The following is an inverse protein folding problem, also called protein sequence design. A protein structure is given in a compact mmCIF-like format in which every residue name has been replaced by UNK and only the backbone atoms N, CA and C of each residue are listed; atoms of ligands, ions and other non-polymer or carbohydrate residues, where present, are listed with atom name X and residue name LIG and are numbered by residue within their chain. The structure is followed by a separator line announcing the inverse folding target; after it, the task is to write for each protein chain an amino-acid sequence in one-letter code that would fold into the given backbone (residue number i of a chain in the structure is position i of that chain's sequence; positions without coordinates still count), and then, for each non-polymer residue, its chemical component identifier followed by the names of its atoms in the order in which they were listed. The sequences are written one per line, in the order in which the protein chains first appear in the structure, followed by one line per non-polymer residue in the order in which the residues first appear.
data_IF_240881989100
#
_entry.id   IF_240881989100
#
_cell.length_a   1.000
_cell.length_b   1.000
_cell.length_c   1.000
_cell.angle_alpha   90.00
_cell.angle_beta   90.00
_cell.angle_gamma   90.00
#
_symmetry.space_group_name_H-M   'P 1'
#
loop_
_entity.id
_entity.type
_entity.pdbx_description
1 polymer ?
#
# COMPACT_ATOMS: atom_id res chain seq x y z
N UNK A 1 67.45 -18.25 -8.17
CA UNK A 1 66.47 -18.49 -8.81
C UNK A 1 65.36 -19.56 -8.41
N UNK A 2 64.32 -19.49 -8.35
CA UNK A 2 62.96 -19.41 -7.44
C UNK A 2 62.90 -20.39 -6.94
N UNK A 3 61.78 -20.95 -5.92
CA UNK A 3 60.47 -21.43 -6.15
C UNK A 3 60.22 -20.99 -4.74
N UNK A 4 59.02 -20.29 -4.67
CA UNK A 4 57.60 -19.90 -4.74
C UNK A 4 57.27 -20.62 -3.08
N UNK A 5 56.17 -19.23 -2.94
CA UNK A 5 55.70 -19.62 -1.65
C UNK A 5 54.34 -20.34 -1.65
N UNK A 6 54.17 -21.03 -0.47
CA UNK A 6 52.84 -19.94 -0.05
C UNK A 6 52.11 -21.16 0.93
N UNK A 7 52.43 -21.40 2.57
CA UNK A 7 51.62 -21.87 3.39
C UNK A 7 50.14 -21.98 3.47
N UNK A 8 49.33 -23.03 2.92
CA UNK A 8 47.91 -22.82 3.06
C UNK A 8 47.37 -22.72 4.34
N UNK A 9 47.29 -21.54 5.01
CA UNK A 9 46.29 -21.06 5.75
C UNK A 9 44.95 -21.78 5.69
N UNK A 10 44.51 -22.77 6.28
CA UNK A 10 43.36 -23.37 7.02
C UNK A 10 42.22 -22.48 7.74
N UNK A 11 42.01 -21.39 6.74
CA UNK A 11 40.55 -20.49 7.30
C UNK A 11 39.45 -21.42 7.23
N UNK A 12 38.71 -22.19 8.47
CA UNK A 12 37.05 -22.34 8.35
C UNK A 12 36.33 -21.47 7.46
N UNK A 13 36.12 -21.67 6.42
CA UNK A 13 34.97 -21.37 5.73
C UNK A 13 33.77 -20.81 6.51
N UNK A 14 33.57 -19.78 6.94
CA UNK A 14 32.16 -18.94 7.57
C UNK A 14 30.89 -20.20 6.78
N UNK A 15 30.00 -20.39 7.64
CA UNK A 15 28.96 -21.13 7.28
C UNK A 15 28.38 -20.26 6.05
N UNK A 16 28.24 -20.32 4.85
CA UNK A 16 27.80 -18.99 4.08
C UNK A 16 26.04 -18.90 4.36
N UNK A 17 25.80 -17.58 4.58
CA UNK A 17 24.68 -17.01 4.97
C UNK A 17 23.62 -17.41 4.14
N UNK A 18 22.17 -17.93 4.35
CA UNK A 18 21.53 -18.48 3.51
C UNK A 18 21.18 -17.14 2.60
N UNK A 19 21.79 -16.60 1.20
CA UNK A 19 21.27 -15.31 0.55
C UNK A 19 19.67 -15.03 0.74
N UNK A 20 19.17 -14.27 0.83
CA UNK A 20 18.05 -14.08 1.20
C UNK A 20 17.62 -14.23 0.21
N UNK A 21 16.25 -15.48 -0.17
CA UNK A 21 15.42 -15.74 -0.60
C UNK A 21 14.99 -14.82 -1.37
N UNK A 22 15.05 -14.78 -2.38
CA UNK A 22 14.13 -13.78 -4.01
C UNK A 22 12.98 -14.08 -3.16
N UNK A 23 12.03 -13.58 -2.85
CA UNK A 23 10.59 -13.49 -2.66
C UNK A 23 9.91 -14.21 -3.89
N UNK A 24 9.01 -15.12 -4.03
CA UNK A 24 8.81 -15.45 -5.23
C UNK A 24 8.37 -14.40 -6.03
N UNK A 25 8.85 -14.04 -7.38
CA UNK A 25 8.77 -13.30 -8.07
C UNK A 25 7.31 -13.68 -8.45
N UNK A 26 5.98 -12.48 -7.93
CA UNK A 26 4.85 -12.61 -7.53
C UNK A 26 4.40 -12.12 -8.91
N UNK A 27 4.34 -13.13 -9.63
CA UNK A 27 4.18 -12.53 -11.39
C UNK A 27 3.30 -11.47 -10.93
N UNK A 28 2.88 -10.11 -11.61
CA UNK A 28 2.17 -9.13 -10.89
C UNK A 28 1.03 -10.28 -12.33
N UNK A 29 -0.40 -10.13 -11.64
CA UNK A 29 -1.66 -11.00 -11.67
C UNK A 29 -1.79 -10.68 -13.60
N UNK A 30 -1.88 -11.29 -14.57
CA UNK A 30 -1.84 -11.00 -15.93
C UNK A 30 -2.37 -10.00 -15.86
N UNK A 31 -4.03 -9.21 -15.63
CA UNK A 31 -4.71 -8.28 -15.43
C UNK A 31 -3.72 -7.25 -15.01
N UNK A 32 -2.76 -7.14 -14.62
CA UNK A 32 -2.06 -5.79 -14.12
C UNK A 32 -1.30 -5.47 -14.91
N UNK A 33 -1.03 -6.35 -16.34
CA UNK A 33 -0.15 -5.79 -17.81
C UNK A 33 -0.92 -5.54 -18.53
N UNK A 34 -2.26 -5.81 -18.26
CA UNK A 34 -2.61 -5.17 -19.81
C UNK A 34 -3.47 -3.46 -18.94
N UNK A 35 -3.29 -3.34 -17.51
CA UNK A 35 -3.82 -1.92 -17.38
C UNK A 35 -2.93 -0.87 -17.82
N UNK A 36 -1.79 -1.03 -17.92
CA UNK A 36 -0.55 0.03 -17.90
C UNK A 36 -0.38 0.61 -19.19
N UNK A 37 -1.23 -0.34 -20.66
CA UNK A 37 -1.16 0.38 -22.01
C UNK A 37 -1.88 1.77 -22.43
N UNK A 38 -3.19 2.12 -21.49
CA UNK A 38 -4.27 2.61 -21.75
C UNK A 38 -4.59 4.35 -22.21
N UNK A 39 -3.44 4.73 -21.37
CA UNK A 39 -3.73 6.17 -20.90
C UNK A 39 -4.83 6.72 -19.90
N UNK A 40 -5.18 5.83 -19.29
CA UNK A 40 -6.39 6.48 -18.44
C UNK A 40 -5.71 6.61 -17.09
N UNK A 41 -6.78 7.76 -16.13
CA UNK A 41 -6.63 7.78 -14.78
C UNK A 41 -6.27 6.08 -14.36
N UNK A 42 -5.36 6.11 -12.95
CA UNK A 42 -5.86 5.01 -12.26
C UNK A 42 -6.52 4.68 -11.65
N UNK A 43 -7.85 5.07 -11.16
CA UNK A 43 -9.02 4.48 -10.65
C UNK A 43 -9.57 3.78 -12.38
N UNK A 44 -9.37 4.54 -13.78
CA UNK A 44 -10.13 4.25 -14.22
C UNK A 44 -9.59 3.05 -14.75
N UNK A 45 -7.94 2.96 -14.87
CA UNK A 45 -7.39 1.69 -15.31
C UNK A 45 -7.53 0.42 -14.44
N UNK A 46 -8.07 0.85 -13.33
CA UNK A 46 -8.61 -0.18 -12.18
C UNK A 46 -10.27 -0.57 -12.70
N UNK A 47 -11.28 0.47 -12.88
CA UNK A 47 -12.16 0.47 -13.56
C UNK A 47 -12.31 -0.76 -14.38
N UNK A 48 -11.50 -0.20 -15.74
CA UNK A 48 -11.57 -0.94 -17.40
C UNK A 48 -11.10 -2.49 -17.08
N UNK A 49 -9.73 -2.68 -15.81
CA UNK A 49 -9.14 -4.13 -15.95
C UNK A 49 -10.23 -4.94 -15.44
N UNK A 50 -11.00 -4.48 -14.21
CA UNK A 50 -12.02 -5.38 -13.63
C UNK A 50 -12.96 -5.56 -14.19
N UNK A 51 -13.79 -4.59 -15.05
CA UNK A 51 -14.99 -4.81 -16.07
C UNK A 51 -14.60 -5.63 -17.41
N UNK A 52 -13.46 -5.85 -18.05
CA UNK A 52 -13.36 -6.60 -18.75
C UNK A 52 -12.85 -8.13 -18.40
N UNK A 53 -13.25 -8.51 -17.23
CA UNK A 53 -12.95 -9.71 -16.61
C UNK A 53 -14.12 -9.88 -15.97
N UNK A 54 -15.30 -9.74 -16.08
CA UNK A 54 -16.87 -10.11 -16.23
C UNK A 54 -17.13 -11.54 -16.18
N UNK A 55 -16.32 -12.38 -15.20
CA UNK A 55 -17.28 -13.06 -14.27
C UNK A 55 -16.97 -12.42 -13.11
N UNK A 56 -18.75 -11.94 -12.41
CA UNK A 56 -18.64 -11.34 -11.31
C UNK A 56 -18.31 -12.51 -10.70
N UNK A 57 -17.67 -12.30 -9.12
CA UNK A 57 -17.68 -13.39 -8.10
C UNK A 57 -16.21 -13.90 -7.86
N UNK A 58 -15.06 -12.97 -7.90
CA UNK A 58 -13.96 -13.18 -7.71
C UNK A 58 -13.29 -13.40 -6.45
N UNK A 59 -13.58 -14.29 -5.87
CA UNK A 59 -13.42 -13.78 -3.56
C UNK A 59 -12.18 -13.24 -3.79
N UNK A 60 -12.74 -12.16 -2.22
CA UNK A 60 -11.77 -11.70 -1.68
C UNK A 60 -10.68 -12.25 -1.10
N UNK A 61 -10.09 -13.22 -1.24
CA UNK A 61 -8.98 -14.10 -0.52
C UNK A 61 -7.66 -12.95 -0.34
N UNK A 62 -6.57 -13.16 0.22
CA UNK A 62 -5.95 -12.93 0.98
C UNK A 62 -4.82 -12.61 -0.36
N UNK A 63 -4.79 -13.65 -1.32
CA UNK A 63 -3.67 -12.88 -2.65
C UNK A 63 -4.85 -12.30 -3.38
N UNK A 64 -5.65 -11.93 -3.67
CA UNK A 64 -6.64 -10.82 -4.02
C UNK A 64 -6.09 -9.55 -3.59
N UNK A 65 -6.19 -9.68 -1.83
CA UNK A 65 -6.04 -8.60 -0.79
C UNK A 65 -4.72 -8.18 -1.18
N UNK A 66 -3.83 -8.67 -1.61
CA UNK A 66 -2.57 -8.15 -1.79
C UNK A 66 -1.97 -7.23 -3.09
N UNK A 67 -2.89 -8.31 -4.11
CA UNK A 67 -3.01 -7.69 -5.73
C UNK A 67 -3.66 -6.08 -5.56
N UNK A 68 -4.63 -5.99 -4.73
CA UNK A 68 -5.35 -4.55 -4.66
C UNK A 68 -3.99 -3.55 -3.99
N UNK A 69 -3.44 -4.43 -2.76
CA UNK A 69 -2.80 -3.24 -2.15
C UNK A 69 -1.82 -3.32 -3.05
N UNK A 70 -1.19 -3.91 -3.41
CA UNK A 70 0.00 -3.37 -4.75
C UNK A 70 -0.77 -2.35 -5.55
N UNK A 71 -1.26 -2.58 -5.78
CA UNK A 71 -2.27 -1.67 -7.41
C UNK A 71 -2.57 -0.13 -6.37
N UNK A 72 -3.19 -0.14 -5.62
CA UNK A 72 -2.95 0.71 -4.72
C UNK A 72 -1.72 1.96 -4.75
N UNK A 73 -0.89 1.14 -3.93
CA UNK A 73 0.42 1.95 -3.70
C UNK A 73 0.98 2.01 -4.85
N UNK A 74 0.80 1.21 -5.98
CA UNK A 74 1.88 2.10 -7.09
C UNK A 74 1.02 2.91 -7.87
N UNK A 75 -0.32 3.16 -7.73
CA UNK A 75 -0.73 4.15 -8.41
C UNK A 75 -1.91 5.05 -7.99
N UNK A 76 -2.25 4.81 -6.81
CA UNK A 76 -3.18 5.65 -6.22
C UNK A 76 -2.27 6.34 -4.45
N UNK A 77 -1.15 6.50 -4.84
CA UNK A 77 -0.28 6.94 -3.54
C UNK A 77 -1.14 8.49 -3.11
N UNK A 78 -1.29 9.47 -3.82
CA UNK A 78 -2.29 10.77 -3.99
C UNK A 78 -3.01 10.51 -2.96
N UNK A 79 -4.05 9.36 -3.42
CA UNK A 79 -5.60 8.99 -2.99
C UNK A 79 -5.61 8.52 -1.20
N UNK A 80 -4.37 7.47 -1.70
CA UNK A 80 -4.28 7.22 -0.05
C UNK A 80 -3.60 8.24 1.27
N UNK A 81 -3.20 8.74 0.72
CA UNK A 81 -2.91 10.27 1.34
C UNK A 81 -4.19 11.01 1.87
N UNK A 82 -4.93 11.16 0.73
CA UNK A 82 -5.84 11.94 1.15
C UNK A 82 -7.19 11.28 2.11
N UNK A 83 -7.28 9.84 2.23
CA UNK A 83 -8.44 8.80 2.83
C UNK A 83 -7.46 9.03 4.21
N UNK A 84 -6.35 8.85 4.19
CA UNK A 84 -5.28 9.10 5.49
C UNK A 84 -6.01 10.36 6.38
N UNK A 85 -5.86 11.42 5.92
CA UNK A 85 -5.98 12.79 6.09
C UNK A 85 -7.52 12.93 6.70
N UNK A 86 -8.66 12.88 5.85
CA UNK A 86 -10.16 12.64 6.04
C UNK A 86 -10.15 11.52 6.82
N UNK A 87 -9.76 10.44 6.85
CA UNK A 87 -10.89 9.28 7.68
C UNK A 87 -10.08 8.84 9.09
N UNK A 88 -8.71 9.44 9.01
CA UNK A 88 -7.80 9.11 10.76
C UNK A 88 -7.16 9.89 11.49
N UNK A 89 -6.91 9.45 12.90
CA UNK A 89 -6.30 10.57 13.54
C UNK A 89 -5.40 11.61 13.08
N UNK A 90 -4.80 11.23 12.22
CA UNK A 90 -3.64 11.87 11.30
C UNK A 90 -3.80 12.93 11.01
N UNK A 91 -4.84 13.11 10.35
CA UNK A 91 -5.18 14.29 9.76
C UNK A 91 -6.06 15.10 10.83
N UNK A 92 -6.18 15.31 12.08
CA UNK A 92 -6.69 15.85 13.09
C UNK A 92 -5.27 16.43 13.71
N UNK A 93 -4.37 14.98 14.38
CA UNK A 93 -3.24 15.50 14.51
C UNK A 93 -2.25 16.60 13.59
N UNK A 94 -2.10 16.55 12.15
CA UNK A 94 -1.89 17.56 11.21
C UNK A 94 -2.35 18.58 11.49
N UNK A 95 -3.75 18.81 11.49
CA UNK A 95 -4.44 20.27 12.01
C UNK A 95 -3.80 20.76 13.59
N UNK A 96 -4.06 19.99 14.67
CA UNK A 96 -3.53 20.33 15.63
C UNK A 96 -2.43 20.77 15.63
N UNK A 97 -0.92 20.51 15.65
CA UNK A 97 0.23 20.32 15.25
C UNK A 97 0.53 22.32 14.16
N UNK A 98 -0.21 21.84 13.20
CA UNK A 98 0.66 22.97 12.35
C UNK A 98 -0.44 24.37 13.10
N UNK A 99 -1.52 24.10 14.20
CA UNK A 99 -2.44 25.15 14.46
C UNK A 99 -1.36 26.22 15.30
N UNK A 100 -0.41 25.67 15.86
CA UNK A 100 0.81 26.36 17.05
C UNK A 100 1.97 26.61 16.26
N UNK A 101 2.63 25.95 14.77
CA UNK A 101 3.74 26.37 13.96
C UNK A 101 3.38 25.87 12.80
N UNK A 102 3.01 26.67 11.74
CA UNK A 102 2.69 26.22 10.53
C UNK A 102 3.84 25.17 9.86
N UNK A 103 3.40 24.26 9.13
CA UNK A 103 4.03 23.30 8.50
C UNK A 103 5.24 22.70 9.14
N UNK A 104 5.05 21.95 11.01
CA UNK A 104 5.79 21.85 11.75
C UNK A 104 5.88 19.99 11.79
N UNK A 105 4.55 19.56 11.07
CA UNK A 105 4.51 18.67 10.92
C UNK A 105 3.62 18.47 9.32
N UNK A 106 4.33 17.50 8.50
CA UNK A 106 3.56 17.71 7.00
C UNK A 106 3.84 16.47 6.93
N UNK A 107 2.96 15.20 6.53
CA UNK A 107 2.07 13.84 5.86
C UNK A 107 2.84 14.25 4.35
N UNK A 108 3.27 13.71 3.82
CA UNK A 108 4.36 13.61 2.62
C UNK A 108 3.34 12.48 1.33
N UNK A 109 3.35 11.17 2.03
CA UNK A 109 2.96 10.37 1.45
C UNK A 109 1.98 9.17 2.21
N UNK A 110 0.95 8.38 1.66
CA UNK A 110 1.02 7.21 2.66
C UNK A 110 1.01 5.89 1.02
N UNK A 111 1.04 4.77 2.36
CA UNK A 111 0.80 3.28 1.54
C UNK A 111 -0.17 2.23 2.22
N UNK A 112 -0.62 1.31 2.08
CA UNK A 112 -0.98 0.30 2.69
C UNK A 112 -0.01 -0.44 2.95
N UNK A 113 -0.10 -1.12 4.15
CA UNK A 113 0.89 -2.55 4.63
C UNK A 113 -0.41 -3.19 4.72
N UNK A 114 -0.96 -3.25 4.84
CA UNK A 114 -1.83 -4.31 5.02
C UNK A 114 -3.42 -4.09 4.63
N UNK A 115 -3.94 -5.16 4.22
CA UNK A 115 -5.51 -5.27 3.61
C UNK A 115 -5.95 -5.92 4.83
N UNK A 116 -7.05 -5.39 6.02
CA UNK A 116 -7.47 -6.63 7.19
C UNK A 116 -8.99 -7.41 6.54
N UNK A 117 -9.21 -8.57 6.40
CA UNK A 117 -10.67 -8.66 6.08
C UNK A 117 -11.03 -9.73 7.41
N UNK A 118 -12.24 -9.03 8.53
CA UNK A 118 -12.44 -9.98 9.33
C UNK A 118 -13.22 -11.37 8.81
N UNK A 119 -13.61 -11.89 9.58
CA UNK A 119 -14.54 -13.22 9.33
C UNK A 119 -15.83 -13.01 8.82
N UNK A 120 -15.57 -13.73 7.71
CA UNK A 120 -16.72 -13.55 6.72
C UNK A 120 -16.86 -12.29 5.97
N UNK A 121 -16.09 -11.60 5.55
CA UNK A 121 -16.11 -10.23 4.73
C UNK A 121 -16.98 -9.35 5.77
N UNK A 122 -16.93 -9.56 7.24
CA UNK A 122 -18.11 -8.72 8.38
C UNK A 122 -17.63 -7.19 8.66
N UNK A 123 -16.19 -7.36 8.49
CA UNK A 123 -14.91 -5.72 8.71
C UNK A 123 -14.20 -5.88 7.64
N UNK A 124 -13.66 -4.48 7.65
CA UNK A 124 -12.56 -4.78 6.56
C UNK A 124 -11.87 -3.60 7.25
N UNK A 125 -10.21 -3.62 7.05
CA UNK A 125 -9.75 -2.22 7.80
C UNK A 125 -8.61 -2.06 6.33
N UNK A 126 -7.89 -0.81 6.34
CA UNK A 126 -6.78 -0.62 5.35
C UNK A 126 -6.12 -0.14 6.26
N UNK A 127 -5.21 -0.39 6.78
CA UNK A 127 -3.55 -0.38 7.55
C UNK A 127 -3.07 0.18 6.87
N UNK A 128 -2.06 1.36 6.76
CA UNK A 128 -1.53 3.08 6.26
C UNK A 128 -0.66 2.87 6.99
N UNK A 129 0.61 3.16 6.41
CA UNK A 129 1.83 3.74 6.94
C UNK A 129 2.15 5.05 6.18
N UNK A 130 1.93 6.12 7.09
CA UNK A 130 2.05 7.47 6.49
C UNK A 130 3.38 8.02 6.87
N UNK A 131 4.30 8.68 5.93
CA UNK A 131 5.61 9.26 5.83
C UNK A 131 4.89 10.64 6.33
N UNK A 132 5.49 11.38 7.05
CA UNK A 132 5.54 12.62 7.76
C UNK A 132 6.92 13.46 7.63
N UNK A 133 6.67 14.43 7.23
CA UNK A 133 8.07 15.22 7.26
C UNK A 133 7.90 15.85 8.79
N UNK A 134 8.55 16.28 9.63
CA UNK A 134 8.44 17.06 10.91
C UNK A 134 9.65 17.95 10.38
N UNK A 135 9.09 19.50 10.90
CA UNK A 135 10.09 20.26 10.99
C UNK A 135 11.25 20.35 11.92
N UNK A 136 12.30 20.27 11.05
CA UNK A 136 14.05 20.31 11.78
C UNK A 136 14.26 18.86 11.44
N UNK A 137 13.68 17.95 10.72
CA UNK A 137 13.82 16.55 10.99
C UNK A 137 14.49 16.46 9.43
N UNK A 138 15.59 15.34 9.20
CA UNK A 138 16.06 15.26 7.95
C UNK A 138 15.54 14.15 7.49
N UNK A 139 14.81 13.43 8.31
CA UNK A 139 14.31 12.18 7.21
C UNK A 139 12.86 11.64 7.96
N UNK A 140 11.94 11.85 7.23
CA UNK A 140 10.62 11.36 7.62
C UNK A 140 10.54 10.59 8.77
N UNK A 141 9.68 10.84 9.41
CA UNK A 141 8.62 9.27 10.43
C UNK A 141 7.23 8.69 9.61
N UNK A 142 7.43 7.33 10.01
CA UNK A 142 6.38 6.58 9.64
C UNK A 142 5.43 6.97 10.67
N UNK A 143 4.35 7.49 10.50
CA UNK A 143 2.77 7.04 11.48
C UNK A 143 2.23 5.38 10.95
N UNK A 144 1.49 4.99 11.73
CA UNK A 144 0.62 3.98 11.55
C UNK A 144 -0.90 4.28 11.67
N UNK A 145 -1.60 4.11 10.49
CA UNK A 145 -3.41 4.68 10.70
C UNK A 145 -3.90 3.14 10.64
N UNK A 146 -5.11 3.29 10.69
CA UNK A 146 -5.67 2.07 10.58
C UNK A 146 -7.21 2.70 9.64
N UNK A 147 -8.00 2.97 8.36
CA UNK A 147 -9.02 3.62 8.30
C UNK A 147 -9.64 2.04 8.14
N UNK A 148 -11.34 1.83 9.26
CA UNK A 148 -11.79 1.44 8.60
C UNK A 148 -13.25 1.44 7.84
N UNK A 149 -13.32 0.37 7.23
CA UNK A 149 -14.41 0.38 5.84
C UNK A 149 -15.99 0.53 6.49
N UNK A 150 -16.57 1.30 6.36
CA UNK A 150 -17.62 1.14 6.63
C UNK A 150 -19.31 0.13 6.28
N UNK A 151 -19.13 -0.45 5.36
CA UNK A 151 -19.77 -2.27 5.08
C UNK A 151 -19.27 -2.75 5.12
N UNK A 152 -20.33 -4.07 5.54
CA UNK A 152 -20.24 -5.22 6.34
C UNK A 152 -20.75 -6.24 4.95
N UNK A 153 -19.67 -7.33 4.59
CA UNK A 153 -19.84 -8.18 3.77
C UNK A 153 -18.83 -7.62 2.64
N UNK A 154 -18.03 -7.67 2.68
CA UNK A 154 -16.51 -7.66 1.63
C UNK A 154 -16.47 -9.24 1.47
N UNK A 155 -16.89 -9.87 0.22
CA UNK A 155 -16.95 -10.79 -0.24
C UNK A 155 -16.19 -11.43 -1.49
N UNK A 156 -16.44 -10.30 -2.42
CA UNK A 156 -15.34 -10.16 -3.20
C UNK A 156 -14.72 -8.97 -3.54
N UNK A 157 -13.82 -8.66 -5.03
CA UNK A 157 -12.81 -7.64 -5.14
C UNK A 157 -13.65 -6.71 -5.13
N UNK A 158 -15.25 -7.27 -6.14
CA UNK A 158 -16.04 -5.80 -6.32
C UNK A 158 -16.67 -5.29 -5.67
N UNK A 159 -16.86 -6.01 -4.28
CA UNK A 159 -17.55 -5.12 -3.21
C UNK A 159 -16.63 -4.18 -2.74
N UNK A 160 -15.38 -5.10 -2.08
CA UNK A 160 -13.97 -3.78 -2.34
C UNK A 160 -13.73 -2.78 -2.86
N UNK A 161 -14.44 -2.61 -4.66
CA UNK A 161 -14.11 -2.01 -5.42
C UNK A 161 -15.11 -0.53 -5.55
N UNK A 162 -16.42 -1.47 -4.84
CA UNK A 162 -17.79 -0.44 -4.74
C UNK A 162 -17.36 0.77 -3.81
N UNK A 163 -16.85 -0.03 -2.60
CA UNK A 163 -16.81 0.70 -1.23
C UNK A 163 -15.87 1.32 -1.69
N UNK A 164 -14.08 1.53 -1.97
CA UNK A 164 -13.19 2.17 -2.14
C UNK A 164 -13.83 3.35 -3.08
N UNK A 165 -14.71 3.32 -4.00
CA UNK A 165 -15.22 4.34 -4.83
C UNK A 165 -16.22 5.19 -4.48
N UNK A 166 -16.62 4.55 -3.42
CA UNK A 166 -17.69 5.61 -2.33
C UNK A 166 -16.88 6.34 -1.47
N UNK A 167 -15.80 5.90 -0.66
CA UNK A 167 -14.74 6.34 0.33
C UNK A 167 -14.92 7.39 -0.77
N UNK A 168 -14.11 7.14 -1.84
CA UNK A 168 -13.11 8.50 -2.83
C UNK A 168 -13.88 9.32 -2.93
N UNK A 169 -15.57 8.71 -3.09
CA UNK A 169 -16.46 10.22 -3.12
C UNK A 169 -16.89 10.99 -1.87
N UNK A 170 -17.18 10.06 -0.87
CA UNK A 170 -17.08 10.91 0.41
C UNK A 170 -16.22 11.74 0.75
N UNK A 171 -14.66 11.85 0.16
CA UNK A 171 -13.45 12.13 0.35
C UNK A 171 -13.55 13.48 -0.10
N UNK A 172 -13.55 13.44 -1.59
CA UNK A 172 -13.98 13.96 -2.34
C UNK A 172 -14.96 15.63 -2.24
N UNK A 173 -16.17 15.21 -1.59
CA UNK A 173 -17.43 15.82 -1.04
C UNK A 173 -16.75 16.55 0.24
N UNK A 174 -16.05 16.49 0.54
CA UNK A 174 -15.51 16.89 2.15
C UNK A 174 -14.63 17.83 1.98
N UNK A 175 -13.97 18.19 0.61
CA UNK A 175 -12.87 19.16 0.38
C UNK A 175 -13.50 19.78 -1.22
N UNK A 176 -14.66 19.87 -1.39
CA UNK A 176 -15.37 20.53 -2.34
C UNK A 176 -16.09 21.48 -2.11
#
# INVERSE_FOLDING_TARGET
EPQIVDGADLQPRAPAEPRPESLPANKPPAWLKEIQADGLEPIERLRRAVSKRAAASTPLDASAAAAVTDFLNEYFAEGLLGWAMSHTAVGQTAGKKNGWSRGSWRPVSARIDRLEIGDGGRSAAIHLLISVQERGKQTPTEEAAVLFLPEADLNTVDDLRAMLLRLQEETAAEFA
#
